data_IF_022232153695
#
_entry.id   IF_022232153695
#
_cell.length_a   1.000
_cell.length_b   1.000
_cell.length_c   1.000
_cell.angle_alpha   90.00
_cell.angle_beta   90.00
_cell.angle_gamma   90.00
#
_symmetry.space_group_name_H-M   'P 1'
#
loop_
_entity.id
_entity.type
_entity.pdbx_description
1 polymer ?
#
# COMPACT_ATOMS: atom_id res chain seq x y z
N UNK A 1 -17.65 18.43 19.81
CA UNK A 1 -17.76 19.22 20.98
C UNK A 1 -17.31 20.93 20.50
N UNK A 2 -16.55 21.11 19.68
CA UNK A 2 -16.31 22.73 19.36
C UNK A 2 -17.37 23.27 19.18
N UNK A 3 -18.58 22.81 18.59
CA UNK A 3 -19.51 23.11 18.37
C UNK A 3 -20.60 23.62 19.82
N UNK A 4 -20.18 22.73 20.50
CA UNK A 4 -20.95 23.22 22.04
C UNK A 4 -20.08 24.19 22.84
N UNK A 5 -18.99 24.01 22.70
CA UNK A 5 -17.83 24.64 23.18
C UNK A 5 -18.30 26.28 23.34
N UNK A 6 -18.33 26.69 21.62
CA UNK A 6 -18.45 28.19 21.42
C UNK A 6 -20.18 28.36 21.42
N UNK A 7 -21.32 27.20 22.19
CA UNK A 7 -22.50 27.88 22.21
C UNK A 7 -23.35 27.96 20.32
N UNK A 8 -22.56 27.20 20.03
CA UNK A 8 -22.68 27.73 17.77
C UNK A 8 -22.82 26.46 17.19
N UNK A 9 -23.93 26.25 17.24
CA UNK A 9 -24.38 24.63 16.52
C UNK A 9 -24.59 24.85 15.20
N UNK A 10 -25.06 26.04 14.90
CA UNK A 10 -25.03 26.25 13.09
C UNK A 10 -23.74 26.18 11.74
N UNK A 11 -22.79 27.26 13.06
CA UNK A 11 -21.11 27.26 11.94
C UNK A 11 -20.40 26.25 12.03
N UNK A 12 -19.80 26.64 10.51
CA UNK A 12 -19.22 25.19 9.80
C UNK A 12 -17.55 25.30 11.39
N UNK A 13 -17.33 23.50 11.47
CA UNK A 13 -15.96 23.74 12.21
C UNK A 13 -14.76 23.56 11.35
N UNK A 14 -13.89 24.32 11.11
CA UNK A 14 -12.64 24.45 10.70
C UNK A 14 -11.49 24.16 11.29
N UNK A 15 -10.61 22.94 10.88
CA UNK A 15 -9.27 22.52 11.43
C UNK A 15 -8.28 23.02 10.67
N UNK A 16 -7.53 24.16 10.73
CA UNK A 16 -6.43 24.72 10.72
C UNK A 16 -5.15 25.39 11.59
N UNK A 17 -4.55 24.94 11.02
CA UNK A 17 -2.90 25.40 11.80
C UNK A 17 -2.82 25.21 13.06
N UNK A 18 -2.87 24.08 14.05
CA UNK A 18 -3.67 23.29 14.81
C UNK A 18 -4.25 24.22 15.91
N UNK A 19 -5.28 25.54 14.85
CA UNK A 19 -6.33 25.61 15.48
C UNK A 19 -8.01 25.09 15.18
N UNK A 20 -8.85 25.45 16.07
CA UNK A 20 -10.25 24.89 15.46
C UNK A 20 -10.94 26.43 15.28
N UNK A 21 -11.39 26.83 14.75
CA UNK A 21 -12.42 27.58 14.33
C UNK A 21 -13.82 27.76 14.16
N UNK A 22 -14.93 28.27 14.65
CA UNK A 22 -16.42 27.85 14.82
C UNK A 22 -16.93 29.40 14.74
N UNK A 23 -17.19 30.08 13.50
CA UNK A 23 -17.41 31.11 12.82
C UNK A 23 -15.97 32.01 13.09
N UNK A 24 -16.38 33.22 13.76
CA UNK A 24 -15.48 34.20 14.06
C UNK A 24 -14.32 33.68 15.12
N UNK A 25 -14.96 32.52 16.17
CA UNK A 25 -14.24 32.18 17.23
C UNK A 25 -12.71 30.63 17.23
N UNK A 26 -12.25 31.05 17.81
CA UNK A 26 -11.16 29.77 17.18
C UNK A 26 -10.66 29.70 18.82
N UNK A 27 -9.78 28.32 19.20
CA UNK A 27 -9.14 27.33 20.41
C UNK A 27 -8.43 26.88 19.34
N UNK A 28 -7.01 26.68 20.02
CA UNK A 28 -5.88 25.81 19.79
C UNK A 28 -6.51 24.22 20.09
N UNK A 29 -5.72 23.63 19.12
CA UNK A 29 -6.56 21.75 19.39
C UNK A 29 -6.05 21.24 20.68
N UNK A 30 -4.90 21.76 21.17
CA UNK A 30 -4.68 21.40 22.79
C UNK A 30 -5.64 21.39 23.51
N UNK A 31 -6.22 22.95 23.93
CA UNK A 31 -7.07 23.25 24.64
C UNK A 31 -8.44 22.52 24.52
N UNK A 32 -8.88 22.47 23.37
CA UNK A 32 -10.02 21.58 22.65
C UNK A 32 -10.00 20.19 22.75
N UNK A 33 -9.15 19.12 22.92
CA UNK A 33 -9.20 18.09 23.28
C UNK A 33 -8.31 18.02 24.57
N UNK A 34 -7.87 18.99 25.68
CA UNK A 34 -8.13 18.67 26.69
C UNK A 34 -9.24 19.31 26.94
N UNK A 35 -10.51 19.76 26.75
CA UNK A 35 -11.70 19.89 27.19
C UNK A 35 -12.57 18.89 27.02
N UNK A 36 -12.25 18.08 25.85
CA UNK A 36 -13.22 16.96 25.12
C UNK A 36 -12.41 16.22 26.37
N UNK A 37 -11.46 15.85 26.70
CA UNK A 37 -11.21 14.46 28.00
C UNK A 37 -12.01 15.14 28.94
N UNK A 38 -12.01 16.09 29.49
CA UNK A 38 -12.81 16.82 30.62
C UNK A 38 -14.21 16.42 30.92
N UNK A 39 -14.67 16.36 29.74
CA UNK A 39 -16.16 16.21 29.36
C UNK A 39 -16.17 15.00 29.24
N UNK A 40 -15.42 13.94 29.09
CA UNK A 40 -15.35 12.64 28.39
C UNK A 40 -16.00 11.94 27.35
N UNK A 41 -15.50 12.99 26.36
CA UNK A 41 -15.83 12.84 25.01
C UNK A 41 -14.80 12.14 24.25
N UNK A 42 -15.03 11.02 23.91
CA UNK A 42 -14.24 10.50 23.03
C UNK A 42 -13.13 10.98 21.86
N UNK A 43 -11.97 10.78 22.06
CA UNK A 43 -10.98 11.52 21.14
C UNK A 43 -10.62 10.28 20.33
N UNK A 44 -11.15 9.81 20.27
CA UNK A 44 -11.24 8.39 18.88
C UNK A 44 -12.75 8.07 18.43
N UNK A 45 -12.63 7.41 16.48
CA UNK A 45 -13.28 7.10 16.22
C UNK A 45 -13.24 5.74 14.99
N UNK A 46 -13.42 5.10 14.42
CA UNK A 46 -13.92 4.18 13.97
C UNK A 46 -14.00 4.54 12.47
N UNK A 47 -13.21 4.15 11.29
CA UNK A 47 -13.30 4.39 9.88
C UNK A 47 -13.90 3.19 9.73
N UNK A 48 -14.99 2.80 8.59
CA UNK A 48 -14.89 1.31 8.10
C UNK A 48 -14.91 1.84 6.58
N UNK A 49 -14.22 1.40 5.52
CA UNK A 49 -14.67 1.11 4.15
C UNK A 49 -15.12 -0.08 3.84
N UNK A 50 -16.13 -0.26 3.42
CA UNK A 50 -16.85 -1.39 2.52
C UNK A 50 -16.75 -1.57 0.98
N UNK A 51 -15.60 -2.17 0.41
CA UNK A 51 -15.77 -2.30 -1.07
C UNK A 51 -16.81 -2.91 -1.75
N UNK A 52 -17.49 -1.82 -2.46
CA UNK A 52 -18.50 -1.98 -2.86
C UNK A 52 -18.80 -3.20 -4.46
N UNK A 53 -20.02 -3.61 -4.69
CA UNK A 53 -20.24 -4.60 -5.54
C UNK A 53 -19.43 -6.09 -5.45
N UNK A 54 -18.60 -6.36 -4.14
CA UNK A 54 -17.84 -7.38 -4.15
C UNK A 54 -18.69 -8.93 -3.93
N UNK A 55 -18.48 -9.85 -4.23
CA UNK A 55 -19.04 -10.67 -3.81
C UNK A 55 -18.30 -12.63 -4.61
N UNK A 56 -18.41 -13.22 -3.29
CA UNK A 56 -17.86 -14.75 -3.65
C UNK A 56 -18.48 -15.60 -3.00
N UNK A 57 -18.55 -16.61 -3.77
CA UNK A 57 -18.89 -17.96 -3.67
C UNK A 57 -18.01 -18.97 -3.32
N UNK A 58 -17.30 -19.32 -2.28
CA UNK A 58 -16.06 -19.68 -1.84
C UNK A 58 -16.29 -21.66 -2.23
N UNK A 59 -17.73 -21.93 -2.57
CA UNK A 59 -17.65 -23.74 -3.03
C UNK A 59 -18.26 -24.01 -4.02
N UNK A 60 -18.62 -22.50 -4.84
CA UNK A 60 -18.64 -22.86 -6.37
C UNK A 60 -17.60 -22.00 -7.08
N UNK A 61 -16.57 -21.45 -6.13
CA UNK A 61 -15.29 -20.58 -6.57
C UNK A 61 -15.80 -19.33 -7.98
N UNK A 62 -16.27 -18.95 -7.62
CA UNK A 62 -17.29 -18.26 -8.63
C UNK A 62 -17.94 -16.56 -7.66
N UNK A 63 -17.64 -15.45 -8.86
CA UNK A 63 -17.83 -14.48 -7.99
C UNK A 63 -17.39 -12.97 -8.67
N UNK A 64 -17.68 -11.93 -8.23
CA UNK A 64 -16.60 -10.87 -8.56
C UNK A 64 -15.40 -10.53 -7.08
N UNK A 65 -14.68 -11.55 -6.80
CA UNK A 65 -13.85 -10.88 -6.12
C UNK A 65 -12.97 -9.28 -5.60
N UNK A 66 -13.09 -8.76 -6.61
CA UNK A 66 -12.37 -7.36 -6.91
C UNK A 66 -13.27 -6.37 -7.71
N UNK A 67 -12.57 -5.55 -6.99
CA UNK A 67 -13.39 -3.67 -7.67
C UNK A 67 -12.97 -3.13 -8.67
N UNK A 68 -11.69 -2.83 -8.13
CA UNK A 68 -11.01 -1.88 -8.91
C UNK A 68 -9.38 -2.66 -9.35
N UNK A 69 -9.17 -2.26 -10.16
CA UNK A 69 -7.45 -2.78 -11.38
C UNK A 69 -6.44 -2.00 -11.38
N UNK A 70 -5.25 -1.76 -11.15
CA UNK A 70 -3.99 -1.01 -11.56
C UNK A 70 -3.48 -1.83 -13.01
N UNK A 71 -3.24 -1.15 -13.61
CA UNK A 71 -2.90 -1.05 -14.89
C UNK A 71 -1.43 -1.07 -14.71
N UNK A 72 -0.71 -1.51 -15.34
CA UNK A 72 1.19 -1.53 -15.09
C UNK A 72 2.11 -2.00 -16.81
N UNK A 73 2.75 -1.90 -17.11
CA UNK A 73 4.08 -2.50 -17.66
C UNK A 73 5.19 -2.32 -17.52
N UNK A 74 6.10 -3.79 -17.62
CA UNK A 74 7.44 -3.72 -17.16
C UNK A 74 8.30 -3.86 -18.56
N UNK A 75 9.82 -3.38 -18.19
CA UNK A 75 10.46 -4.57 -19.03
C UNK A 75 12.11 -4.34 -18.29
N UNK A 76 12.45 -5.95 -18.59
CA UNK A 76 13.12 -5.98 -17.87
C UNK A 76 14.40 -6.47 -18.90
N UNK A 77 15.68 -6.15 -18.65
CA UNK A 77 17.03 -7.17 -19.39
C UNK A 77 17.71 -7.81 -18.30
N UNK A 78 17.77 -8.94 -18.75
CA UNK A 78 18.34 -10.09 -18.11
C UNK A 78 19.57 -11.12 -18.94
N UNK A 79 20.44 -11.53 -18.29
CA UNK A 79 21.55 -12.48 -18.78
C UNK A 79 21.54 -13.50 -18.19
N UNK A 80 21.46 -14.35 -19.26
CA UNK A 80 22.49 -15.78 -19.15
C UNK A 80 23.49 -16.10 -18.99
N UNK A 81 24.12 -17.20 -18.33
CA UNK A 81 24.81 -17.43 -18.11
C UNK A 81 24.81 -19.06 -18.65
N UNK A 82 24.86 -19.33 -20.31
CA UNK A 82 24.58 -20.69 -20.99
C UNK A 82 25.39 -21.81 -20.41
N UNK A 83 26.70 -21.77 -19.85
CA UNK A 83 27.56 -23.19 -19.27
C UNK A 83 27.31 -23.40 -18.12
N UNK A 84 26.61 -21.96 -16.63
CA UNK A 84 26.53 -22.37 -15.59
C UNK A 84 25.19 -22.50 -15.22
N UNK A 85 24.44 -22.08 -16.30
CA UNK A 85 22.86 -21.55 -15.98
C UNK A 85 22.61 -20.13 -15.16
N UNK A 86 23.56 -19.62 -14.37
CA UNK A 86 23.07 -18.30 -13.85
C UNK A 86 22.87 -17.33 -14.49
N UNK A 87 21.15 -17.10 -13.95
CA UNK A 87 20.42 -15.39 -14.70
C UNK A 87 20.96 -14.56 -13.69
N UNK A 88 20.97 -13.58 -14.02
CA UNK A 88 20.84 -12.04 -13.46
C UNK A 88 20.08 -11.13 -14.04
N UNK A 89 19.00 -10.26 -13.27
CA UNK A 89 18.67 -9.34 -14.15
C UNK A 89 19.51 -7.44 -14.37
N UNK A 90 19.66 -6.84 -14.92
CA UNK A 90 20.89 -6.01 -15.78
C UNK A 90 19.81 -5.09 -15.20
N UNK A 91 18.70 -4.66 -15.59
CA UNK A 91 18.15 -3.32 -15.60
C UNK A 91 16.40 -3.81 -15.69
N UNK A 92 15.34 -3.18 -15.35
CA UNK A 92 13.93 -3.07 -14.90
C UNK A 92 14.03 -1.90 -14.70
N UNK A 93 12.71 -1.56 -15.63
CA UNK A 93 11.53 -0.55 -15.87
C UNK A 93 10.11 -0.72 -15.72
N UNK A 94 9.64 -0.17 -14.98
CA UNK A 94 8.29 -0.38 -14.84
C UNK A 94 7.35 1.00 -14.77
N UNK A 95 6.24 1.20 -14.79
CA UNK A 95 5.14 1.97 -14.63
C UNK A 95 4.08 1.56 -14.75
N UNK A 96 3.20 2.29 -13.67
CA UNK A 96 2.64 1.61 -12.77
C UNK A 96 1.22 2.50 -12.89
N UNK A 97 0.03 2.35 -13.02
CA UNK A 97 -1.06 3.23 -12.91
C UNK A 97 -2.06 2.89 -11.60
N UNK A 98 -1.30 3.42 -10.52
CA UNK A 98 -2.02 3.43 -9.12
C UNK A 98 -3.09 4.59 -8.92
N UNK A 99 -3.81 4.73 -10.37
CA UNK A 99 -4.44 6.30 -9.44
C UNK A 99 -3.90 7.53 -9.20
N UNK A 100 -4.34 8.12 -8.45
CA UNK A 100 -4.17 9.35 -7.35
C UNK A 100 -3.16 8.63 -6.25
N UNK A 101 -1.78 9.12 -6.11
CA UNK A 101 -1.06 8.37 -5.13
C UNK A 101 -1.29 9.51 -3.90
N UNK A 102 -1.53 8.96 -2.84
CA UNK A 102 -1.75 9.75 -1.85
C UNK A 102 0.31 9.77 -1.00
N UNK A 103 1.18 8.98 -1.15
CA UNK A 103 2.27 9.19 -1.08
C UNK A 103 2.87 8.22 -1.84
N UNK A 104 3.80 9.58 -2.80
CA UNK A 104 4.85 8.78 -4.09
C UNK A 104 6.04 7.50 -3.85
N UNK A 105 6.14 8.07 -2.72
CA UNK A 105 7.58 7.49 -2.06
C UNK A 105 7.28 6.11 -1.57
N UNK A 106 6.12 5.98 -0.96
CA UNK A 106 5.38 4.77 -0.12
C UNK A 106 4.75 3.72 -1.22
N UNK A 107 4.26 4.38 -2.87
CA UNK A 107 3.56 3.45 -3.63
C UNK A 107 4.65 3.15 -4.67
N UNK A 108 5.55 3.75 -5.11
CA UNK A 108 6.72 3.40 -5.85
C UNK A 108 7.80 2.09 -4.44
N UNK A 109 7.66 2.43 -3.48
CA UNK A 109 8.58 1.11 -2.76
C UNK A 109 7.80 0.39 -3.03
N UNK A 110 6.06 -0.05 -2.66
CA UNK A 110 5.22 -0.96 -2.89
C UNK A 110 5.45 -1.68 -4.28
N UNK A 111 5.63 -0.89 -4.96
CA UNK A 111 6.05 -1.64 -6.87
C UNK A 111 7.24 -1.86 -6.98
N UNK A 112 8.46 -1.66 -6.18
CA UNK A 112 10.18 -2.06 -6.27
C UNK A 112 9.95 -3.10 -5.56
N UNK A 113 8.88 -3.39 -4.10
CA UNK A 113 9.40 -4.68 -3.21
C UNK A 113 7.87 -5.88 -4.19
N UNK A 114 7.53 -5.29 -4.75
CA UNK A 114 6.76 -6.66 -5.31
C UNK A 114 7.23 -7.11 -6.29
N UNK A 115 8.33 -6.25 -7.19
CA UNK A 115 8.58 -6.91 -7.77
C UNK A 115 10.00 -7.63 -7.47
N UNK A 116 10.99 -7.18 -6.69
CA UNK A 116 12.00 -8.03 -5.75
C UNK A 116 11.56 -9.16 -5.33
N UNK A 117 9.94 -9.12 -4.97
CA UNK A 117 9.65 -10.58 -4.48
C UNK A 117 9.53 -11.46 -5.85
N UNK A 118 8.61 -10.80 -6.88
CA UNK A 118 8.80 -11.94 -8.17
C UNK A 118 9.95 -12.20 -8.63
N UNK A 119 11.03 -11.38 -9.02
CA UNK A 119 12.13 -12.12 -8.89
C UNK A 119 12.76 -12.76 -7.93
N UNK A 120 13.26 -13.14 -7.08
CA UNK A 120 13.22 -14.31 -6.03
C UNK A 120 12.38 -15.48 -6.37
N UNK A 121 11.24 -15.57 -6.73
CA UNK A 121 10.64 -16.33 -7.21
C UNK A 121 10.70 -16.98 -8.52
N UNK A 122 11.65 -16.22 -9.42
CA UNK A 122 12.22 -16.77 -10.17
C UNK A 122 13.70 -17.41 -10.42
N UNK A 123 14.21 -16.74 -9.30
CA UNK A 123 15.76 -17.07 -9.30
C UNK A 123 16.70 -18.14 -8.12
N UNK A 124 16.33 -17.15 -6.65
CA UNK A 124 17.03 -17.64 -5.62
C UNK A 124 15.79 -18.51 -4.86
N UNK A 125 14.85 -18.51 -4.99
CA UNK A 125 13.48 -19.26 -3.88
C UNK A 125 13.47 -20.60 -4.09
N UNK A 126 13.44 -21.52 -3.42
CA UNK A 126 13.09 -23.23 -3.30
C UNK A 126 12.67 -23.27 -2.43
N UNK A 127 11.72 -24.01 -2.81
CA UNK A 127 11.15 -25.15 -1.42
C UNK A 127 11.50 -26.34 -2.12
N UNK A 128 12.75 -26.62 -0.81
CA UNK A 128 12.77 -28.51 -0.79
C UNK A 128 12.38 -29.31 0.47
N UNK A 129 11.78 -30.36 -0.22
CA UNK A 129 10.87 -31.32 0.42
C UNK A 129 11.97 -32.40 0.32
N UNK A 130 12.02 -33.41 1.70
CA UNK A 130 12.79 -34.75 1.64
C UNK A 130 11.58 -35.47 1.15
N UNK A 131 12.57 -36.88 1.42
CA UNK A 131 11.86 -38.05 0.66
C UNK A 131 10.34 -38.48 1.40
N UNK A 132 10.44 -38.17 2.90
CA UNK A 132 8.79 -38.02 3.33
C UNK A 132 8.05 -36.84 3.06
N UNK A 133 8.53 -35.85 2.20
CA UNK A 133 7.47 -34.86 2.11
C UNK A 133 8.41 -33.90 3.06
N UNK A 134 8.40 -33.65 3.78
CA UNK A 134 8.91 -32.89 4.99
C UNK A 134 10.00 -31.49 4.36
N UNK A 135 9.09 -29.98 4.41
CA UNK A 135 9.93 -28.91 3.86
C UNK A 135 11.50 -28.95 4.97
N UNK A 136 12.33 -28.84 3.84
CA UNK A 136 14.00 -28.76 4.57
C UNK A 136 14.27 -27.40 4.72
N UNK A 137 13.63 -26.36 3.28
CA UNK A 137 13.70 -24.55 3.92
C UNK A 137 13.05 -23.58 4.52
N UNK A 138 13.04 -24.01 5.77
CA UNK A 138 12.08 -23.44 6.86
C UNK A 138 12.06 -22.13 7.42
N UNK A 139 13.47 -21.27 7.02
CA UNK A 139 13.63 -20.21 7.66
C UNK A 139 14.93 -19.10 6.99
N UNK A 140 15.51 -18.35 6.68
CA UNK A 140 15.90 -17.34 6.34
C UNK A 140 17.40 -17.95 5.79
N UNK A 141 17.82 -19.08 6.83
CA UNK A 141 19.34 -19.66 6.49
C UNK A 141 19.21 -20.74 5.26
N UNK A 142 17.84 -21.06 5.36
CA UNK A 142 17.48 -22.73 4.13
C UNK A 142 16.86 -22.01 2.60
N UNK A 143 15.52 -21.26 3.51
CA UNK A 143 14.91 -20.42 1.91
C UNK A 143 15.74 -19.03 1.86
N UNK A 144 16.61 -18.84 0.47
CA UNK A 144 16.54 -17.68 0.20
C UNK A 144 16.30 -16.83 -0.74
N UNK A 145 16.30 -15.66 -0.04
CA UNK A 145 14.97 -14.18 -0.69
C UNK A 145 16.26 -13.79 -1.04
N UNK A 146 15.77 -12.69 -2.52
CA UNK A 146 16.85 -12.04 -2.75
C UNK A 146 17.79 -10.86 -1.81
N UNK A 147 18.51 -10.54 -2.00
CA UNK A 147 19.52 -9.63 -1.29
C UNK A 147 19.39 -8.29 -2.00
N UNK A 148 20.21 -7.43 -1.27
CA UNK A 148 20.55 -6.05 -1.83
C UNK A 148 21.63 -5.86 -3.16
N UNK A 149 22.50 -7.13 -3.92
CA UNK A 149 22.64 -7.68 -4.64
C UNK A 149 22.62 -8.04 -5.79
N UNK A 150 21.21 -8.67 -5.46
CA UNK A 150 20.57 -9.29 -6.30
C UNK A 150 19.44 -7.99 -7.01
N UNK A 151 19.05 -7.20 -6.92
CA UNK A 151 18.45 -6.27 -6.93
C UNK A 151 18.90 -5.96 -8.43
N UNK A 152 18.66 -4.95 -9.58
CA UNK A 152 18.92 -4.84 -10.96
C UNK A 152 19.54 -3.46 -10.52
N UNK A 153 20.67 -3.32 -11.52
CA UNK A 153 21.77 -2.35 -11.22
C UNK A 153 20.92 -0.72 -11.71
N UNK A 154 20.24 -0.88 -12.51
CA UNK A 154 19.23 -0.18 -13.22
C UNK A 154 17.54 -0.62 -12.89
N UNK A 155 17.19 0.17 -11.76
CA UNK A 155 15.83 -0.45 -11.30
C UNK A 155 14.82 1.24 -10.99
N UNK A 156 14.24 1.38 -12.08
CA UNK A 156 12.86 2.31 -12.60
C UNK A 156 11.74 2.66 -12.17
N UNK A 157 10.94 2.82 -11.38
CA UNK A 157 9.47 2.80 -11.21
C UNK A 157 9.15 4.21 -11.59
N UNK A 158 8.07 4.25 -12.48
CA UNK A 158 7.10 5.06 -12.59
C UNK A 158 5.35 5.47 -12.70
N UNK A 159 5.29 6.14 -11.96
CA UNK A 159 3.62 6.13 -11.78
C UNK A 159 3.33 7.09 -12.52
N UNK A 160 2.05 6.27 -13.06
CA UNK A 160 1.43 7.63 -14.45
C UNK A 160 1.03 8.85 -13.63
N UNK A 161 1.01 9.94 -13.71
CA UNK A 161 0.14 11.49 -13.44
C UNK A 161 -0.91 11.25 -14.32
N UNK A 162 -2.13 11.88 -13.54
CA UNK A 162 -3.06 12.43 -13.99
C UNK A 162 -4.03 11.82 -14.29
N UNK A 163 -4.17 10.19 -14.17
CA UNK A 163 -4.84 9.20 -14.63
C UNK A 163 -6.21 9.06 -13.42
N UNK A 164 -7.10 9.47 -13.92
CA UNK A 164 -8.33 9.14 -13.39
C UNK A 164 -9.27 7.94 -13.36
N UNK A 165 -9.74 7.20 -12.26
CA UNK A 165 -10.76 6.67 -12.37
C UNK A 165 -11.73 7.36 -12.12
N UNK A 166 -13.16 6.69 -13.40
CA UNK A 166 -13.82 7.61 -13.35
C UNK A 166 -15.34 7.21 -12.31
N UNK A 167 -15.33 6.09 -11.81
CA UNK A 167 -15.56 5.83 -10.85
C UNK A 167 -15.19 6.28 -9.19
N UNK A 168 -16.00 6.31 -8.52
CA UNK A 168 -16.07 7.45 -7.46
C UNK A 168 -15.88 6.48 -6.16
N UNK A 169 -14.43 6.17 -5.65
CA UNK A 169 -14.38 5.24 -4.96
C UNK A 169 -14.57 5.69 -3.48
N UNK A 170 -14.33 6.66 -2.97
CA UNK A 170 -14.41 7.44 -2.44
C UNK A 170 -15.13 9.01 -2.08
#
# INVERSE_FOLDING_TARGET
CAKNYFKNTSAEVIFRDNHIFVGNKNISFNNLAKKCWEERISLSSTGFYKTPKIHWDQNKLKGRPYFYYTWGASVSESILDIDTGETRILNAYIVEDCGKSLNEAIDIGQVEGGFVQGLGWLSCEELFFNQSGKLLTVGPSTYKIPGSRDIPREFKVKLLEKTFNEEKTI
#
